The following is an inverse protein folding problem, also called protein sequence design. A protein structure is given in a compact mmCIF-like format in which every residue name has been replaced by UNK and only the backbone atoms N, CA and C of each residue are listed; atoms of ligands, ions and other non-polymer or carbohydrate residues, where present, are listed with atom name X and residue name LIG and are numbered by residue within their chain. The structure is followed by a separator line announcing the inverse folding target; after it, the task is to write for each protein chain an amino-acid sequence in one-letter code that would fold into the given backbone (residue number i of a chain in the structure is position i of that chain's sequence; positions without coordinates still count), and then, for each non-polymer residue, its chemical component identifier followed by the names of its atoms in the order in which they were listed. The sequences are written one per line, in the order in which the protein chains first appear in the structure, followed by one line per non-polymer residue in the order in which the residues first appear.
data_IF_088459092658
#
_entry.id   IF_088459092658
#
_cell.length_a   1.000
_cell.length_b   1.000
_cell.length_c   1.000
_cell.angle_alpha   90.00
_cell.angle_beta   90.00
_cell.angle_gamma   90.00
#
_symmetry.space_group_name_H-M   'P 1'
#
loop_
_entity.id
_entity.type
_entity.pdbx_description
1 polymer ?
#
# COMPACT_ATOMS: atom_id res chain seq x y z
N UNK A 1 -9.57 -10.99 3.36
CA UNK A 1 -8.86 -9.94 3.36
C UNK A 1 -10.43 -8.87 2.33
N UNK A 2 -10.40 -7.94 2.94
CA UNK A 2 -11.41 -6.79 2.88
C UNK A 2 -11.82 -6.59 1.25
N UNK A 3 -13.04 -6.34 1.05
CA UNK A 3 -13.61 -6.24 -0.01
C UNK A 3 -12.63 -5.10 -1.20
N UNK A 4 -12.58 -4.05 -0.15
CA UNK A 4 -12.16 -2.73 -0.99
C UNK A 4 -10.55 -3.37 -1.53
N UNK A 5 -9.77 -4.20 -0.50
CA UNK A 5 -8.00 -4.36 -0.71
C UNK A 5 -8.27 -5.28 -1.99
N UNK A 6 -8.86 -6.15 -2.47
CA UNK A 6 -9.36 -7.16 -3.60
C UNK A 6 -9.10 -6.67 -4.45
N UNK A 7 -10.42 -5.48 -5.05
CA UNK A 7 -10.68 -4.37 -6.20
C UNK A 7 -8.85 -3.49 -6.10
N UNK A 8 -8.68 -2.70 -5.31
CA UNK A 8 -7.53 -2.45 -5.42
C UNK A 8 -6.40 -3.50 -5.82
N UNK A 9 -6.17 -4.59 -5.42
CA UNK A 9 -5.21 -5.32 -5.95
C UNK A 9 -6.13 -5.71 -7.36
N UNK A 10 -6.53 -6.26 -8.14
CA UNK A 10 -7.17 -6.03 -9.38
C UNK A 10 -7.08 -4.94 -10.43
N UNK A 11 -6.98 -3.61 -9.73
CA UNK A 11 -6.52 -2.83 -10.59
C UNK A 11 -4.93 -2.57 -10.60
N UNK A 12 -4.49 -2.99 -9.86
CA UNK A 12 -3.04 -3.31 -10.19
C UNK A 12 -2.44 -4.30 -10.93
N UNK A 13 -2.96 -5.19 -10.74
CA UNK A 13 -2.69 -6.48 -11.47
C UNK A 13 -3.16 -6.26 -13.12
N UNK A 14 -3.99 -5.45 -13.07
CA UNK A 14 -4.55 -5.16 -14.67
C UNK A 14 -4.20 -4.03 -15.16
N UNK A 15 -3.42 -3.19 -14.44
CA UNK A 15 -2.71 -1.98 -14.86
C UNK A 15 -3.49 -0.49 -15.03
N UNK A 16 -4.74 -0.46 -13.94
CA UNK A 16 -5.42 0.67 -14.56
C UNK A 16 -5.56 1.45 -13.36
N UNK A 17 -5.64 2.34 -13.62
CA UNK A 17 -6.29 3.63 -12.58
C UNK A 17 -7.57 3.42 -11.67
N UNK A 18 -7.62 3.34 -10.68
CA UNK A 18 -9.00 3.24 -9.84
C UNK A 18 -8.69 3.76 -8.54
N UNK A 19 -9.83 3.83 -8.03
CA UNK A 19 -10.23 5.14 -6.60
C UNK A 19 -11.48 4.22 -6.21
N UNK A 20 -12.06 3.89 -4.90
CA UNK A 20 -13.33 3.82 -4.11
C UNK A 20 -12.77 4.10 -2.81
N UNK A 21 -13.81 4.91 -2.13
CA UNK A 21 -13.58 5.68 -0.82
C UNK A 21 -12.28 6.28 -0.71
N UNK A 22 -11.38 5.70 0.33
CA UNK A 22 -10.45 6.23 0.69
C UNK A 22 -9.23 6.01 -0.13
N UNK A 23 -9.23 4.58 -0.90
CA UNK A 23 -7.95 4.24 -1.60
C UNK A 23 -7.57 4.22 -3.16
N UNK A 24 -6.95 4.67 -3.69
CA UNK A 24 -6.97 4.76 -4.82
C UNK A 24 -5.36 4.16 -5.81
N UNK A 25 -5.00 3.73 -6.58
CA UNK A 25 -4.30 3.58 -7.11
C UNK A 25 -3.93 4.58 -8.90
N UNK A 26 -2.77 4.53 -8.67
CA UNK A 26 -2.78 5.06 -10.31
C UNK A 26 -1.42 4.50 -10.82
N UNK A 27 -1.77 3.51 -11.92
CA UNK A 27 -1.04 3.34 -12.77
C UNK A 27 0.27 3.97 -13.78
N UNK A 28 1.11 3.72 -13.54
CA UNK A 28 2.69 4.22 -14.74
C UNK A 28 2.67 3.55 -16.18
N UNK A 29 2.20 3.83 -16.65
CA UNK A 29 2.74 2.95 -18.14
C UNK A 29 4.15 3.17 -18.91
N UNK A 30 5.03 4.17 -18.17
CA UNK A 30 6.47 4.47 -18.52
C UNK A 30 7.48 3.18 -17.85
N UNK A 31 6.36 2.95 -16.31
CA UNK A 31 7.38 1.89 -15.14
C UNK A 31 6.67 0.59 -15.54
N UNK A 32 5.61 0.52 -15.74
CA UNK A 32 4.38 -0.21 -15.34
C UNK A 32 4.15 -0.92 -14.31
N UNK A 33 4.74 0.01 -13.19
CA UNK A 33 4.11 0.55 -11.89
C UNK A 33 3.10 1.33 -11.57
N UNK A 34 2.71 0.82 -10.19
CA UNK A 34 1.42 0.94 -9.59
C UNK A 34 1.75 1.83 -8.46
N UNK A 35 1.28 3.74 -7.87
CA UNK A 35 0.93 3.95 -6.54
C UNK A 35 0.07 3.83 -5.77
N UNK A 36 -0.02 3.53 -4.40
CA UNK A 36 -1.63 3.34 -3.66
C UNK A 36 -1.40 3.88 -3.15
N UNK A 37 -2.35 4.97 -2.86
CA UNK A 37 -3.04 6.36 -2.12
C UNK A 37 -4.13 6.16 -0.92
N UNK A 38 -3.99 6.32 0.11
CA UNK A 38 -4.85 6.10 1.12
C UNK A 38 -5.24 7.20 1.79
N UNK A 39 -6.15 8.19 1.45
CA UNK A 39 -6.56 9.23 2.21
C UNK A 39 -5.89 10.28 1.21
N UNK A 40 -5.22 10.49 0.32
CA UNK A 40 -4.68 10.68 -0.58
C UNK A 40 -2.97 10.73 -0.29
N UNK A 41 -2.45 10.11 0.42
CA UNK A 41 -1.12 9.79 1.26
C UNK A 41 -0.77 8.61 -0.03
N UNK A 42 0.32 8.90 -0.39
CA UNK A 42 1.33 7.77 -1.20
C UNK A 42 1.68 6.88 -0.21
N UNK A 43 1.21 5.52 -0.05
CA UNK A 43 2.04 4.35 1.12
C UNK A 43 2.71 3.48 0.35
N UNK A 44 2.81 3.75 -0.61
CA UNK A 44 3.58 2.11 -1.12
C UNK A 44 3.55 2.58 -2.89
N UNK A 45 4.39 2.03 -3.28
CA UNK A 45 4.51 1.52 -5.03
C UNK A 45 4.48 0.33 -5.13
N UNK A 46 3.79 -0.18 -5.88
CA UNK A 46 3.97 -1.88 -6.71
C UNK A 46 4.68 -1.83 -7.58
N UNK A 47 6.17 -1.91 -8.02
CA UNK A 47 6.49 -2.29 -8.86
C UNK A 47 5.75 -3.40 -10.21
N UNK A 48 6.82 -3.47 -11.02
CA UNK A 48 5.77 -4.11 -12.30
C UNK A 48 6.41 -5.47 -11.97
N UNK A 49 7.39 -5.59 -11.20
CA UNK A 49 7.38 -7.36 -10.68
C UNK A 49 6.83 -7.89 -9.60
N UNK A 50 5.80 -6.91 -9.04
CA UNK A 50 5.18 -7.37 -8.25
C UNK A 50 5.73 -6.79 -6.46
N UNK A 51 7.18 -6.22 -6.39
CA UNK A 51 7.58 -5.88 -5.78
C UNK A 51 6.72 -4.40 -4.74
N UNK A 52 6.33 -4.33 -3.52
CA UNK A 52 5.74 -3.41 -3.23
C UNK A 52 6.76 -2.65 -2.20
N UNK A 53 7.13 -0.99 -2.78
CA UNK A 53 7.84 -0.33 -2.21
C UNK A 53 7.07 0.42 -0.91
N UNK A 54 7.27 0.40 0.11
CA UNK A 54 6.56 0.88 1.08
C UNK A 54 6.93 2.60 1.19
N UNK A 55 6.20 3.48 1.26
CA UNK A 55 6.66 5.04 1.60
C UNK A 55 6.72 5.04 3.28
N UNK A 56 8.36 5.10 3.98
CA UNK A 56 8.09 4.81 5.05
C UNK A 56 8.02 6.08 5.79
N UNK A 57 7.99 7.25 5.46
CA UNK A 57 7.90 8.59 6.17
C UNK A 57 6.49 8.67 6.31
N UNK A 58 5.32 7.96 5.17
CA UNK A 58 4.12 8.17 5.24
C UNK A 58 3.20 7.46 6.42
N UNK A 59 4.29 6.08 6.65
CA UNK A 59 4.18 5.26 7.43
C UNK A 59 4.14 5.87 8.89
N UNK A 60 5.29 6.01 8.82
CA UNK A 60 5.62 6.82 10.60
C UNK A 60 4.63 8.15 10.69
N UNK A 61 3.80 8.72 10.38
CA UNK A 61 3.19 9.77 10.27
C UNK A 61 1.73 9.20 11.13
N UNK A 62 1.41 8.10 9.63
CA UNK A 62 -0.26 7.91 9.79
C UNK A 62 -0.01 6.04 9.41
N UNK A 63 0.19 5.95 10.79
CA UNK A 63 0.52 4.21 11.07
C UNK A 63 -1.12 3.55 11.52
N UNK A 64 -2.15 4.15 11.03
CA UNK A 64 -3.34 3.43 11.29
C UNK A 64 -3.11 2.11 10.96
N UNK A 65 -4.26 1.49 11.31
CA UNK A 65 -4.60 0.27 11.31
C UNK A 65 -5.37 -0.02 9.33
N UNK A 66 -6.25 0.94 9.27
CA UNK A 66 -5.88 0.94 7.65
C UNK A 66 -4.72 0.77 6.57
N UNK A 67 -4.26 1.78 7.13
CA UNK A 67 -2.50 1.74 6.56
C UNK A 67 -1.87 0.25 6.17
N UNK A 68 -1.62 -0.17 7.47
CA UNK A 68 -1.14 -1.56 7.80
C UNK A 68 -2.01 -2.69 7.20
N UNK A 69 -3.47 -2.51 6.84
CA UNK A 69 -4.52 -3.59 6.51
C UNK A 69 -4.27 -3.22 4.56
N UNK A 70 -3.90 -2.24 4.23
CA UNK A 70 -3.54 -2.04 2.64
C UNK A 70 -2.26 -2.16 2.52
N UNK A 71 -1.41 -1.82 3.17
CA UNK A 71 0.45 -2.13 3.03
C UNK A 71 0.43 -4.42 3.17
N UNK A 72 -0.33 -4.98 4.15
CA UNK A 72 -0.59 -6.34 4.01
C UNK A 72 -0.89 -7.07 3.23
N UNK A 73 -1.66 -6.26 2.26
CA UNK A 73 -2.77 -6.96 1.19
C UNK A 73 -1.48 -6.88 0.39
N UNK A 74 -1.05 -5.48 -0.30
CA UNK A 74 -0.15 -5.49 -1.09
C UNK A 74 1.36 -6.40 -0.69
N UNK A 75 1.44 -7.24 0.02
CA UNK A 75 2.68 -8.51 0.66
C UNK A 75 3.47 -7.69 1.51
N UNK A 76 3.31 -6.56 1.90
CA UNK A 76 4.42 -5.80 2.95
C UNK A 76 3.98 -6.58 4.50
N UNK A 77 4.82 -6.68 4.92
CA UNK A 77 5.09 -7.22 6.32
C UNK A 77 5.72 -6.51 7.64
N UNK A 78 4.68 -6.06 7.67
CA UNK A 78 4.03 -4.95 8.73
C UNK A 78 3.03 -5.04 9.74
N UNK A 79 3.54 -5.05 10.81
CA UNK A 79 2.57 -5.19 12.59
C UNK A 79 3.01 -3.97 13.33
N UNK A 80 2.19 -4.30 14.82
CA UNK A 80 2.64 -3.08 15.70
C UNK A 80 2.99 -4.12 16.67
N UNK A 81 4.15 -3.47 17.38
CA UNK A 81 4.84 -4.36 18.59
C UNK A 81 5.34 -3.25 19.72
N UNK A 82 3.98 -3.83 20.85
CA UNK A 82 4.84 -2.90 21.79
C UNK A 82 4.34 -1.68 21.36
N UNK A 83 3.26 -1.22 20.52
CA UNK A 83 3.03 0.41 20.57
C UNK A 83 4.11 0.91 19.29
N UNK A 84 4.90 -0.33 18.45
CA UNK A 84 5.82 0.41 18.05
C UNK A 84 5.61 -0.25 16.53
N UNK A 85 5.83 0.48 15.44
CA UNK A 85 5.68 0.02 13.93
C UNK A 85 6.45 -0.67 13.55
N UNK A 86 6.11 -2.34 13.10
CA UNK A 86 7.29 -2.65 12.92
C UNK A 86 7.23 -3.05 11.28
N UNK A 87 8.34 -2.70 10.20
CA UNK A 87 8.50 -3.43 8.90
C UNK A 87 9.52 -4.12 8.92
N UNK A 88 9.31 -5.01 8.32
CA UNK A 88 10.04 -6.21 7.89
C UNK A 88 11.30 -6.82 9.38
N UNK A 89 10.26 -6.97 10.28
CA UNK A 89 10.74 -7.09 12.02
C UNK A 89 11.89 -5.79 12.11
N UNK A 90 11.66 -4.66 11.74
CA UNK A 90 12.51 -3.56 11.77
C UNK A 90 11.89 -2.79 12.38
N UNK A 91 11.91 -1.96 13.76
CA UNK A 91 11.24 -0.94 13.86
C UNK A 91 11.29 0.57 13.04
N UNK A 92 10.42 1.38 13.26
CA UNK A 92 10.36 2.31 12.46
C UNK A 92 10.74 3.39 13.78
#
# INVERSE_FOLDING_TARGET
MRLIETEMLSAINNGRNWSKANTAVEFAESTGGSDVFLHGHHIATVQRNGLALVMVNTLRNWPTRTTMSRLRALGVDVCTRRGAVMLHWAAL
#
